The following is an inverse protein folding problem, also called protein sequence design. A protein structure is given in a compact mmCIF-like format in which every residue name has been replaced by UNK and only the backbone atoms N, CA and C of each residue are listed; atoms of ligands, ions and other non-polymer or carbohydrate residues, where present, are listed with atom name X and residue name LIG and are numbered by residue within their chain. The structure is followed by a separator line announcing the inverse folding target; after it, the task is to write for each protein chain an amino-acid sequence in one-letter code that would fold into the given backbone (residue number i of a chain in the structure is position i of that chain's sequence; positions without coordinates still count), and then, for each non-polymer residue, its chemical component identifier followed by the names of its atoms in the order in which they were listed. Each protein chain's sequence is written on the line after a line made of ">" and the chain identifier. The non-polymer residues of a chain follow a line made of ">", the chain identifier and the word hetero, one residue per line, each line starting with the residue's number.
data_IF_087932521884
#
_entry.id   IF_087932521884
#
_cell.length_a   1.000
_cell.length_b   1.000
_cell.length_c   1.000
_cell.angle_alpha   90.00
_cell.angle_beta   90.00
_cell.angle_gamma   90.00
#
_symmetry.space_group_name_H-M   'P 1'
#
loop_
_entity.id
_entity.type
_entity.pdbx_description
1 polymer ?
#
# COMPACT_ATOMS: atom_id res chain seq x y z
N UNK A 1 -26.03 -17.34 3.01
CA UNK A 1 -24.95 -16.70 3.46
C UNK A 1 -24.91 -15.46 3.69
N UNK A 2 -24.89 -15.39 5.14
CA UNK A 2 -25.89 -14.36 6.24
C UNK A 2 -25.31 -13.06 4.91
N UNK A 3 -26.05 -12.14 5.01
CA UNK A 3 -25.83 -10.85 4.53
C UNK A 3 -25.29 -10.05 5.56
N UNK A 4 -23.81 -9.93 5.62
CA UNK A 4 -23.37 -9.08 6.50
C UNK A 4 -23.71 -8.05 6.66
N UNK A 5 -24.77 -7.53 7.19
CA UNK A 5 -25.12 -6.04 7.34
C UNK A 5 -23.78 -5.52 7.47
N UNK A 6 -22.93 -5.13 6.65
CA UNK A 6 -22.13 -3.93 7.03
C UNK A 6 -22.03 -2.88 6.12
N UNK A 7 -22.14 -1.62 7.01
CA UNK A 7 -22.52 -0.36 6.73
C UNK A 7 -21.17 0.25 6.64
N UNK A 8 -20.54 -0.14 5.07
CA UNK A 8 -19.15 0.31 4.48
C UNK A 8 -19.30 1.89 4.43
N UNK A 9 -20.26 2.13 4.62
CA UNK A 9 -20.45 4.06 5.02
C UNK A 9 -19.69 4.25 6.39
N UNK A 10 -18.81 5.13 6.41
CA UNK A 10 -17.99 5.84 7.56
C UNK A 10 -19.10 6.75 8.59
N UNK A 11 -19.90 7.42 7.96
CA UNK A 11 -20.67 8.25 8.31
C UNK A 11 -19.64 9.58 9.03
N UNK A 12 -20.20 10.55 9.80
CA UNK A 12 -19.57 11.82 9.94
C UNK A 12 -17.84 11.32 11.07
N UNK A 13 -18.75 10.70 12.13
CA UNK A 13 -17.28 10.57 13.03
C UNK A 13 -17.27 8.93 13.46
N UNK A 14 -16.71 8.35 13.33
CA UNK A 14 -16.07 6.66 14.27
C UNK A 14 -14.99 6.79 14.89
N UNK A 15 -15.29 6.21 16.03
CA UNK A 15 -14.49 5.93 16.78
C UNK A 15 -13.51 4.48 16.62
N UNK A 16 -12.29 4.65 16.12
CA UNK A 16 -11.28 3.54 16.54
C UNK A 16 -10.55 2.95 17.00
N UNK A 17 -10.30 1.85 17.43
CA UNK A 17 -9.14 1.22 17.81
C UNK A 17 -8.00 0.76 17.55
N UNK A 18 -6.90 0.66 17.80
CA UNK A 18 -5.85 -0.32 17.24
C UNK A 18 -6.91 -1.97 17.35
N UNK A 19 -6.56 -2.95 16.50
CA UNK A 19 -6.48 -4.14 16.25
C UNK A 19 -5.67 -4.87 16.79
N UNK A 20 -4.26 -4.84 16.55
CA UNK A 20 -3.23 -5.15 16.56
C UNK A 20 -2.41 -4.94 18.09
N UNK A 21 -1.53 -6.27 18.25
CA UNK A 21 -0.91 -5.89 19.12
C UNK A 21 0.07 -4.65 19.56
N UNK A 22 1.04 -4.96 18.74
CA UNK A 22 1.82 -3.73 18.35
C UNK A 22 1.20 -2.45 18.41
N UNK A 23 0.12 -2.33 17.86
CA UNK A 23 -1.05 -1.00 17.56
C UNK A 23 -1.33 -0.97 19.00
N UNK A 24 -1.81 -1.61 20.03
CA UNK A 24 -2.40 -1.83 21.28
C UNK A 24 -1.18 -0.92 22.54
N UNK A 25 0.13 -1.77 22.07
CA UNK A 25 1.06 -1.18 22.97
C UNK A 25 1.70 0.51 22.74
N UNK A 26 1.38 0.51 21.51
CA UNK A 26 1.83 1.69 21.33
C UNK A 26 0.92 2.83 21.53
N UNK A 27 -0.77 2.56 21.58
CA UNK A 27 -1.72 3.46 21.60
C UNK A 27 -1.89 3.29 23.90
N UNK A 28 -1.37 2.44 24.68
CA UNK A 28 -0.92 2.49 25.39
C UNK A 28 -0.08 3.44 26.52
N UNK A 29 1.41 2.58 25.80
CA UNK A 29 2.29 3.60 25.53
C UNK A 29 2.23 5.37 24.94
N UNK A 30 1.40 5.57 24.36
CA UNK A 30 0.70 7.24 24.18
C UNK A 30 0.50 7.68 24.95
N UNK A 31 -0.78 7.10 25.73
CA UNK A 31 -1.25 7.64 26.57
C UNK A 31 -0.47 7.87 27.84
N UNK A 32 -0.02 7.25 28.43
CA UNK A 32 0.90 7.19 29.64
C UNK A 32 1.99 8.86 29.11
N UNK A 33 2.88 8.41 27.82
CA UNK A 33 3.36 9.73 27.62
C UNK A 33 2.85 11.16 27.38
N UNK A 34 1.08 11.25 27.09
CA UNK A 34 0.51 12.31 27.37
C UNK A 34 0.58 12.51 28.68
N UNK A 35 -0.01 12.00 29.31
CA UNK A 35 -0.50 12.11 31.03
C UNK A 35 0.84 12.66 31.82
N UNK A 36 2.10 12.15 31.53
CA UNK A 36 3.36 12.34 31.62
C UNK A 36 3.59 14.06 31.34
N UNK A 37 3.72 14.34 29.97
CA UNK A 37 3.95 15.29 29.14
C UNK A 37 3.06 16.79 29.86
N UNK A 38 1.87 15.95 30.29
CA UNK A 38 0.74 17.62 30.77
C UNK A 38 1.07 17.71 31.94
N UNK A 39 1.57 16.67 33.03
CA UNK A 39 1.95 16.37 34.53
C UNK A 39 3.12 17.60 34.03
N UNK A 40 3.83 17.62 33.64
CA UNK A 40 5.15 18.12 33.62
C UNK A 40 4.62 19.73 33.30
N UNK A 41 3.95 19.42 32.41
CA UNK A 41 3.88 21.41 31.57
C UNK A 41 2.83 21.81 32.75
N UNK A 42 1.99 21.17 33.86
CA UNK A 42 1.58 21.83 34.86
C UNK A 42 2.75 22.07 35.70
N UNK A 43 3.49 21.37 35.99
CA UNK A 43 4.68 21.36 37.30
C UNK A 43 5.37 21.90 37.31
N UNK A 44 6.53 21.84 36.38
CA UNK A 44 8.11 21.76 36.08
C UNK A 44 8.17 22.16 34.82
N UNK A 45 7.91 21.90 33.67
CA UNK A 45 8.75 22.39 32.34
C UNK A 45 7.25 22.61 31.30
N UNK A 46 6.98 24.10 31.04
CA UNK A 46 5.21 23.98 30.72
C UNK A 46 5.72 23.93 28.93
N UNK A 47 7.50 24.10 28.38
CA UNK A 47 7.34 24.05 27.14
C UNK A 47 7.58 22.88 26.67
N UNK A 48 8.74 21.98 27.63
CA UNK A 48 9.19 20.88 27.57
C UNK A 48 7.64 19.75 27.36
N UNK A 49 6.82 19.74 28.48
CA UNK A 49 5.98 19.16 29.12
C UNK A 49 4.86 19.07 27.40
N UNK A 50 4.33 20.53 27.32
CA UNK A 50 3.57 20.36 25.79
C UNK A 50 4.82 19.34 24.43
N UNK A 51 6.12 19.34 24.45
CA UNK A 51 6.70 18.81 23.63
C UNK A 51 6.33 17.41 23.53
N UNK A 52 6.24 16.70 25.18
CA UNK A 52 6.24 15.29 25.51
C UNK A 52 4.92 15.18 24.95
N UNK A 53 4.11 15.99 25.44
CA UNK A 53 2.72 15.22 25.07
C UNK A 53 2.07 15.56 23.60
N UNK A 54 2.96 16.64 22.52
CA UNK A 54 2.78 15.96 21.42
C UNK A 54 2.88 15.14 20.98
N UNK A 55 4.27 14.07 21.63
CA UNK A 55 5.14 12.74 21.23
C UNK A 55 4.07 11.69 21.24
N UNK A 56 3.38 11.52 22.32
CA UNK A 56 2.46 10.70 23.02
C UNK A 56 1.28 10.85 21.94
N UNK A 57 0.64 12.32 21.57
CA UNK A 57 -0.80 12.19 20.58
C UNK A 57 -0.44 11.80 19.14
N UNK A 58 0.67 12.06 18.99
CA UNK A 58 1.43 11.03 17.40
C UNK A 58 1.48 9.90 17.59
N UNK A 59 2.41 9.19 18.31
CA UNK A 59 1.70 7.76 18.74
C UNK A 59 0.49 7.30 18.66
N UNK A 60 -0.60 8.40 19.62
CA UNK A 60 -1.76 7.33 19.31
C UNK A 60 -2.41 7.95 18.00
N UNK A 61 -1.78 9.14 17.73
CA UNK A 61 -2.20 9.43 15.81
C UNK A 61 -1.93 7.86 15.24
N UNK A 62 -0.63 7.75 15.33
CA UNK A 62 0.02 6.63 14.31
C UNK A 62 -0.40 5.03 14.66
N UNK A 63 -0.76 4.77 15.92
CA UNK A 63 -1.64 3.31 16.12
C UNK A 63 -2.86 3.54 15.79
N UNK A 64 -3.60 4.63 15.95
CA UNK A 64 -4.85 4.70 15.82
C UNK A 64 -5.21 3.88 13.86
N UNK A 65 -5.89 2.94 13.58
CA UNK A 65 -6.32 2.66 12.29
C UNK A 65 -7.36 3.44 11.83
N UNK A 66 -7.76 2.82 10.05
CA UNK A 66 -9.02 3.87 9.92
C UNK A 66 -10.00 3.53 9.93
N UNK A 67 -11.08 3.63 9.46
CA UNK A 67 -12.63 3.16 9.88
C UNK A 67 -12.76 2.42 9.64
N UNK A 68 -12.27 1.79 8.13
CA UNK A 68 -12.51 0.84 7.56
C UNK A 68 -11.90 -0.75 8.11
N UNK A 69 -10.73 -0.02 7.89
CA UNK A 69 -9.72 -1.43 8.30
C UNK A 69 -9.73 -2.46 9.49
N UNK A 70 -10.54 -2.02 10.58
CA UNK A 70 -10.68 -2.60 11.79
C UNK A 70 -12.02 -3.87 11.34
N UNK A 71 -13.03 -3.16 10.50
CA UNK A 71 -13.96 -3.77 10.32
C UNK A 71 -13.45 -5.20 9.46
N UNK A 72 -12.60 -4.77 8.00
CA UNK A 72 -12.47 -6.01 7.11
C UNK A 72 -11.06 -6.69 7.80
N UNK A 73 -10.43 -6.06 8.32
CA UNK A 73 -9.88 -7.33 9.29
C UNK A 73 -10.80 -8.37 9.94
N UNK A 74 -11.50 -8.15 10.68
CA UNK A 74 -12.58 -8.76 11.17
C UNK A 74 -13.01 -9.99 10.26
N UNK A 75 -13.79 -9.38 9.16
CA UNK A 75 -14.11 -10.33 8.06
C UNK A 75 -13.57 -11.04 7.67
N UNK A 76 -12.01 -10.66 6.95
CA UNK A 76 -10.70 -11.53 6.88
C UNK A 76 -11.24 -12.85 7.93
N UNK A 77 -11.00 -12.59 9.16
CA UNK A 77 -10.79 -13.92 9.77
C UNK A 77 -12.45 -14.58 9.98
N UNK A 78 -13.61 -14.01 9.69
CA UNK A 78 -14.44 -14.46 10.10
C UNK A 78 -15.08 -14.87 8.39
N UNK A 79 -14.60 -14.68 7.48
CA UNK A 79 -15.33 -14.93 6.13
C UNK A 79 -14.49 -15.99 5.58
N UNK A 80 -13.08 -16.36 5.80
CA UNK A 80 -12.51 -17.10 5.13
C UNK A 80 -12.78 -18.52 6.63
N UNK A 81 -12.42 -19.72 5.50
CA UNK A 81 -12.57 -21.12 6.13
C UNK A 81 -11.41 -21.44 6.84
N UNK A 82 -11.37 -21.91 8.26
CA UNK A 82 -10.41 -21.58 9.52
C UNK A 82 -9.39 -22.33 8.55
N UNK A 83 -9.45 -23.50 7.71
CA UNK A 83 -8.53 -24.60 6.99
C UNK A 83 -7.94 -24.03 5.99
N UNK A 84 -8.61 -22.56 5.35
CA UNK A 84 -7.58 -22.53 4.45
C UNK A 84 -6.83 -21.20 4.92
N UNK A 85 -7.41 -20.56 6.14
CA UNK A 85 -6.19 -19.58 6.90
C UNK A 85 -5.15 -20.54 7.66
N UNK A 86 -5.51 -21.87 7.99
CA UNK A 86 -4.32 -22.30 8.13
C UNK A 86 -3.62 -22.93 7.16
N UNK A 87 -3.34 -23.25 5.87
CA UNK A 87 -3.21 -23.38 5.10
C UNK A 87 -2.53 -22.18 4.64
N UNK A 88 -2.79 -21.08 4.55
CA UNK A 88 -1.99 -19.90 4.22
C UNK A 88 -1.20 -19.49 5.25
N UNK A 89 -1.23 -19.52 6.47
CA UNK A 89 -0.51 -19.45 7.87
C UNK A 89 0.85 -20.61 7.91
N UNK A 90 0.87 -21.61 7.64
CA UNK A 90 1.96 -22.51 6.73
C UNK A 90 2.46 -22.29 5.80
N UNK A 91 2.20 -21.79 4.88
CA UNK A 91 2.89 -21.02 3.61
C UNK A 91 3.54 -19.83 3.73
N UNK A 92 3.05 -19.15 4.78
CA UNK A 92 3.61 -17.94 4.97
C UNK A 92 4.40 -17.81 6.50
N UNK A 93 5.51 -16.57 7.03
CA UNK A 93 6.00 -16.52 7.60
C UNK A 93 7.57 -16.71 7.44
N UNK A 94 8.33 -16.28 8.68
CA UNK A 94 9.93 -16.52 8.38
C UNK A 94 10.15 -17.98 8.61
N UNK A 95 10.79 -18.22 7.53
CA UNK A 95 12.01 -19.50 7.49
C UNK A 95 13.39 -19.22 7.39
N UNK A 96 14.01 -19.75 7.71
CA UNK A 96 15.84 -20.25 7.96
C UNK A 96 15.94 -20.77 6.96
N UNK A 97 16.30 -20.89 5.89
CA UNK A 97 16.67 -22.31 5.13
C UNK A 97 18.14 -22.66 5.29
N UNK A 98 19.00 -21.87 5.49
CA UNK A 98 20.11 -22.08 6.39
C UNK A 98 20.71 -21.23 7.17
N UNK A 99 21.19 -21.70 8.21
CA UNK A 99 21.64 -20.94 9.33
C UNK A 99 23.14 -20.22 9.50
N UNK A 100 23.80 -21.70 8.77
CA UNK A 100 25.31 -21.18 8.12
C UNK A 100 25.47 -19.94 7.09
N UNK A 101 24.86 -19.83 6.08
CA UNK A 101 24.65 -18.94 5.44
C UNK A 101 23.97 -17.79 5.69
N UNK A 102 23.14 -17.77 6.84
CA UNK A 102 21.84 -17.14 6.85
C UNK A 102 21.13 -15.96 6.33
N UNK A 103 20.46 -17.41 5.29
CA UNK A 103 19.64 -17.71 3.92
C UNK A 103 18.38 -17.67 5.20
N UNK A 104 17.24 -16.56 4.47
CA UNK A 104 16.19 -16.79 4.96
C UNK A 104 15.28 -16.40 3.50
N UNK A 105 13.70 -16.70 3.76
CA UNK A 105 12.42 -16.17 3.31
C UNK A 105 11.77 -15.83 4.16
N UNK A 106 11.19 -14.57 4.08
CA UNK A 106 9.81 -14.45 4.35
C UNK A 106 8.64 -14.13 3.80
N UNK A 107 7.66 -14.59 3.69
CA UNK A 107 6.42 -14.70 2.99
C UNK A 107 5.38 -13.88 4.13
N UNK A 108 5.08 -12.50 3.84
CA UNK A 108 4.10 -12.08 4.54
C UNK A 108 2.92 -13.15 5.04
N UNK A 109 2.38 -12.67 6.35
CA UNK A 109 1.42 -13.75 7.28
C UNK A 109 0.26 -12.71 7.32
N UNK A 110 0.00 -11.84 6.68
CA UNK A 110 -1.14 -10.81 6.48
C UNK A 110 -1.01 -10.09 5.38
N UNK A 111 -1.73 -10.43 4.28
CA UNK A 111 -1.48 -9.46 2.93
C UNK A 111 -2.87 -8.48 3.06
N UNK A 112 -2.73 -7.44 2.84
CA UNK A 112 -4.15 -6.65 3.39
C UNK A 112 -3.97 -6.36 1.65
N UNK A 113 -3.58 -6.88 0.81
CA UNK A 113 -4.10 -6.64 -0.90
C UNK A 113 -5.11 -7.69 -1.09
N UNK A 114 -4.92 -9.02 -0.31
CA UNK A 114 -5.61 -10.30 -0.60
C UNK A 114 -7.32 -10.03 -0.60
N UNK A 115 -7.82 -11.10 -1.27
CA UNK A 115 -9.52 -11.46 -0.82
C UNK A 115 -10.01 -11.47 0.55
N UNK A 116 -10.25 -10.91 1.17
CA UNK A 116 -11.58 -10.45 2.05
C UNK A 116 -12.37 -11.68 2.28
N UNK A 117 -13.41 -11.77 1.18
CA UNK A 117 -14.03 -12.97 1.10
C UNK A 117 -13.97 -13.82 0.04
N UNK A 118 -14.49 -14.88 0.14
CA UNK A 118 -13.59 -16.42 -0.44
C UNK A 118 -14.15 -16.02 -2.13
N UNK A 119 -13.11 -15.99 -3.02
CA UNK A 119 -13.17 -16.20 -4.56
C UNK A 119 -12.83 -17.22 -4.79
N UNK A 120 -13.46 -17.85 -6.13
CA UNK A 120 -13.62 -19.21 -6.87
C UNK A 120 -11.86 -19.45 -6.99
N UNK A 121 -11.45 -20.77 -6.53
CA UNK A 121 -9.99 -21.32 -6.73
C UNK A 121 -10.17 -21.96 -8.42
N UNK A 122 -9.05 -22.37 -9.14
CA UNK A 122 -8.77 -22.45 -10.42
C UNK A 122 -9.74 -23.95 -10.86
N UNK A 123 -10.00 -24.43 -9.88
CA UNK A 123 -10.32 -25.66 -9.90
C UNK A 123 -12.02 -25.42 -10.43
N UNK A 124 -12.55 -24.41 -10.64
CA UNK A 124 -13.90 -23.83 -10.61
C UNK A 124 -14.08 -23.17 -12.00
N UNK A 125 -12.61 -22.25 -12.15
CA UNK A 125 -12.62 -21.90 -13.90
C UNK A 125 -12.94 -22.56 -14.74
N UNK A 126 -13.54 -22.07 -16.03
CA UNK A 126 -14.08 -22.50 -17.41
C UNK A 126 -12.69 -21.93 -17.94
N UNK A 127 -11.99 -23.04 -18.01
CA UNK A 127 -10.79 -23.42 -19.25
C UNK A 127 -10.94 -22.93 -20.65
N UNK A 128 -12.43 -23.38 -21.02
CA UNK A 128 -12.80 -23.43 -22.41
C UNK A 128 -13.28 -22.19 -22.92
N UNK A 129 -14.15 -21.58 -21.78
CA UNK A 129 -14.85 -20.25 -22.25
C UNK A 129 -14.37 -19.20 -20.90
N UNK A 130 -13.66 -18.34 -21.34
CA UNK A 130 -12.22 -17.28 -20.33
C UNK A 130 -13.38 -16.09 -20.54
N UNK A 131 -14.33 -15.64 -21.30
CA UNK A 131 -14.61 -14.34 -21.32
C UNK A 131 -15.92 -14.82 -20.85
N UNK A 132 -16.65 -15.94 -21.10
CA UNK A 132 -18.38 -16.43 -20.40
C UNK A 132 -18.28 -15.91 -19.04
N UNK A 133 -19.72 -16.11 -18.55
CA UNK A 133 -19.70 -16.23 -17.30
C UNK A 133 -19.82 -17.49 -15.97
N UNK A 134 -19.18 -17.12 -14.49
CA UNK A 134 -18.65 -18.03 -14.13
C UNK A 134 -20.01 -18.54 -13.39
N UNK A 135 -20.79 -19.97 -13.51
CA UNK A 135 -21.67 -20.37 -12.60
C UNK A 135 -22.60 -19.55 -13.19
N UNK A 136 -23.64 -19.19 -12.37
CA UNK A 136 -24.78 -18.59 -12.87
C UNK A 136 -24.83 -16.81 -13.32
N UNK A 137 -23.56 -16.27 -13.70
CA UNK A 137 -23.04 -15.22 -13.77
C UNK A 137 -23.23 -14.31 -12.74
N UNK A 138 -23.57 -14.84 -11.56
CA UNK A 138 -23.60 -13.21 -10.55
C UNK A 138 -22.10 -12.62 -10.59
N UNK A 139 -21.81 -11.41 -9.80
CA UNK A 139 -20.53 -10.61 -9.56
C UNK A 139 -20.35 -11.80 -8.60
N UNK A 140 -18.78 -11.39 -8.27
CA UNK A 140 -18.01 -12.02 -7.62
C UNK A 140 -18.50 -11.27 -5.76
N UNK A 141 -18.22 -12.12 -4.52
CA UNK A 141 -18.51 -11.58 -3.25
C UNK A 141 -18.16 -10.49 -3.50
N UNK A 142 -17.26 -9.88 -3.41
CA UNK A 142 -16.33 -8.00 -3.37
C UNK A 142 -16.49 -7.19 -4.47
N UNK A 143 -17.47 -7.81 -5.33
CA UNK A 143 -17.75 -6.75 -6.80
C UNK A 143 -18.29 -5.65 -6.15
N UNK A 144 -17.87 -4.57 -5.90
CA UNK A 144 -18.82 -3.32 -5.85
C UNK A 144 -20.10 -3.31 -6.16
N UNK A 145 -21.02 -4.01 -7.19
CA UNK A 145 -22.04 -3.94 -7.16
C UNK A 145 -23.14 -4.76 -6.01
N UNK A 146 -22.17 -5.63 -5.22
CA UNK A 146 -22.92 -6.55 -4.46
C UNK A 146 -22.53 -5.58 -3.14
N UNK A 147 -21.50 -5.38 -2.47
CA UNK A 147 -21.11 -4.46 -1.44
C UNK A 147 -21.24 -3.58 -1.41
N UNK A 148 -21.05 -2.55 -2.54
CA UNK A 148 -21.28 -0.98 -2.68
C UNK A 148 -19.63 -0.80 -2.63
N UNK A 149 -19.34 0.91 -2.60
CA UNK A 149 -18.44 2.17 -3.09
C UNK A 149 -18.27 1.77 -1.76
N UNK A 150 -16.93 1.38 -0.89
CA UNK A 150 -16.57 1.55 0.78
C UNK A 150 -16.31 3.13 0.80
N UNK A 151 -16.92 3.78 2.15
CA UNK A 151 -16.42 5.31 2.27
C UNK A 151 -15.82 5.33 3.61
N UNK A 152 -14.71 5.85 3.72
CA UNK A 152 -14.62 6.17 5.23
C UNK A 152 -14.96 7.31 5.54
N UNK A 153 -14.94 7.41 7.26
CA UNK A 153 -15.72 8.47 8.01
C UNK A 153 -14.62 9.69 7.69
N UNK A 154 -15.53 10.38 7.65
CA UNK A 154 -15.33 12.18 7.51
C UNK A 154 -14.24 12.11 8.78
N UNK A 155 -14.20 11.80 10.18
CA UNK A 155 -13.05 12.43 11.06
C UNK A 155 -13.17 10.46 11.98
N UNK A 156 -12.32 10.48 12.04
CA UNK A 156 -11.91 8.99 12.99
C UNK A 156 -11.20 9.72 14.55
N UNK A 157 -10.75 8.94 15.51
CA UNK A 157 -9.67 9.32 16.73
C UNK A 157 -8.51 9.57 16.16
N UNK A 158 -8.49 9.44 15.09
CA UNK A 158 -6.64 10.19 14.36
C UNK A 158 -6.75 11.43 14.16
N UNK A 159 -8.31 11.83 13.73
CA UNK A 159 -8.54 13.47 13.40
C UNK A 159 -7.94 14.19 14.92
N UNK A 160 -9.04 13.30 16.10
CA UNK A 160 -8.54 13.63 17.21
C UNK A 160 -7.27 13.93 17.69
N UNK A 161 -6.57 12.65 17.83
CA UNK A 161 -5.12 12.94 18.42
C UNK A 161 -4.14 13.42 17.88
N UNK A 162 -4.37 13.46 15.71
CA UNK A 162 -3.54 14.15 15.25
C UNK A 162 -3.87 15.92 15.24
N UNK A 163 -5.13 16.70 15.48
CA UNK A 163 -5.32 17.48 15.51
C UNK A 163 -4.95 18.12 16.98
N UNK A 164 -5.21 17.37 18.03
CA UNK A 164 -4.63 17.89 19.53
C UNK A 164 -2.84 18.19 19.31
N UNK A 165 -2.31 16.85 18.21
CA UNK A 165 -1.07 17.11 18.13
C UNK A 165 -0.55 18.65 17.07
N UNK A 166 -1.77 18.83 16.21
CA UNK A 166 -1.30 19.98 15.46
C UNK A 166 -1.41 21.09 16.92
N UNK A 167 -2.12 21.41 17.36
CA UNK A 167 -3.05 22.33 18.32
C UNK A 167 -1.05 22.56 19.53
N UNK A 168 -0.98 21.55 19.96
CA UNK A 168 0.14 21.26 21.19
C UNK A 168 1.38 21.20 20.61
N UNK A 169 1.82 21.74 18.61
CA UNK A 169 3.15 21.84 18.09
C UNK A 169 2.76 23.71 17.97
N UNK A 170 2.00 23.84 17.56
CA UNK A 170 1.46 25.30 17.25
C UNK A 170 1.61 26.36 19.09
N UNK A 171 1.06 25.59 19.70
CA UNK A 171 1.12 26.27 21.01
C UNK A 171 2.89 26.22 21.75
N UNK A 172 3.51 24.88 21.73
CA UNK A 172 4.76 25.28 21.73
C UNK A 172 5.62 25.75 20.76
N UNK A 173 5.38 26.37 19.75
CA UNK A 173 6.03 27.20 18.91
C UNK A 173 5.87 28.38 18.84
N UNK A 174 4.53 28.78 19.08
CA UNK A 174 4.17 30.17 19.89
C UNK A 174 4.84 30.44 21.24
N UNK A 175 4.59 29.76 22.07
CA UNK A 175 5.42 29.66 23.71
C UNK A 175 7.10 29.98 23.57
N UNK A 176 7.66 29.34 22.36
CA UNK A 176 9.08 29.27 22.38
C UNK A 176 9.26 31.03 21.80
N UNK A 177 8.52 31.18 20.34
CA UNK A 177 8.30 32.64 20.17
C UNK A 177 8.18 33.87 21.23
N UNK A 178 7.78 33.52 22.10
CA UNK A 178 7.30 34.33 23.51
C UNK A 178 8.22 34.58 24.93
N UNK A 179 9.09 33.43 24.41
CA UNK A 179 10.89 33.45 25.71
C UNK A 179 11.11 34.34 25.06
N UNK A 180 12.52 34.98 25.56
CA UNK A 180 13.44 35.10 25.70
C UNK A 180 14.70 34.69 24.29
N UNK A 181 14.74 33.39 24.39
CA UNK A 181 15.73 32.85 23.69
C UNK A 181 15.15 33.16 21.70
N UNK A 182 13.70 33.49 21.93
CA UNK A 182 12.59 33.21 20.89
C UNK A 182 12.97 34.59 20.26
N UNK A 183 13.62 35.73 20.94
CA UNK A 183 13.60 37.54 20.22
C UNK A 183 14.89 36.91 19.26
N UNK A 184 15.81 35.90 19.98
CA UNK A 184 16.74 36.08 18.63
C UNK A 184 16.73 34.82 17.44
N UNK A 185 15.63 34.06 17.50
CA UNK A 185 15.22 33.31 16.33
C UNK A 185 14.33 33.85 15.57
N UNK A 186 13.45 34.86 16.55
CA UNK A 186 12.63 35.60 15.56
C UNK A 186 11.57 34.89 14.91
N UNK A 187 11.14 35.37 13.49
CA UNK A 187 10.08 34.16 12.62
C UNK A 187 10.68 32.87 12.26
N UNK A 188 11.68 32.23 12.62
CA UNK A 188 12.47 31.42 12.26
C UNK A 188 11.57 29.68 12.56
N UNK A 189 10.70 29.89 13.61
CA UNK A 189 9.66 28.79 14.38
C UNK A 189 8.79 28.84 13.65
N UNK A 190 7.81 30.13 13.33
CA UNK A 190 6.83 30.20 12.66
C UNK A 190 7.12 29.63 10.86
N UNK A 191 7.90 29.69 10.42
CA UNK A 191 7.99 29.89 9.09
C UNK A 191 8.65 28.14 8.83
N UNK A 192 9.60 27.42 9.58
CA UNK A 192 9.81 26.06 9.64
C UNK A 192 8.00 25.45 9.77
N UNK A 193 6.93 26.28 10.57
CA UNK A 193 5.98 24.86 11.02
C UNK A 193 4.87 25.45 9.90
N UNK A 194 5.08 26.44 9.56
CA UNK A 194 4.47 27.08 7.89
C UNK A 194 4.80 26.16 6.79
N UNK A 195 6.40 26.16 6.38
CA UNK A 195 6.87 25.36 5.52
C UNK A 195 6.96 23.62 6.06
N UNK A 196 6.66 23.07 6.62
CA UNK A 196 6.42 21.91 6.92
C UNK A 196 4.67 21.59 6.66
N UNK A 197 3.95 22.52 6.88
CA UNK A 197 2.56 22.12 7.11
C UNK A 197 2.91 22.66 5.37
N UNK A 198 2.82 23.10 4.61
CA UNK A 198 2.88 23.44 2.74
C UNK A 198 3.33 22.19 2.31
N UNK A 199 4.59 21.71 2.18
CA UNK A 199 4.56 20.15 2.06
C UNK A 199 3.64 19.19 2.13
N UNK A 200 3.55 18.68 3.47
CA UNK A 200 2.80 18.00 3.76
C UNK A 200 1.47 18.01 3.59
N UNK A 201 0.77 19.20 3.15
CA UNK A 201 -0.99 19.80 2.54
C UNK A 201 -0.25 19.26 1.40
N UNK A 202 0.50 19.21 0.44
CA UNK A 202 0.73 19.36 -0.96
C UNK A 202 0.97 17.28 -1.17
N UNK A 203 1.67 16.76 -0.28
CA UNK A 203 1.22 15.36 0.15
C UNK A 203 -0.29 14.91 -0.27
N UNK A 204 -0.54 15.34 1.25
CA UNK A 204 -1.71 14.87 1.53
C UNK A 204 -2.50 14.81 0.22
N UNK A 205 -2.82 16.26 -0.72
CA UNK A 205 -3.83 16.70 -1.58
C UNK A 205 -3.42 15.72 -2.80
N UNK A 206 -2.23 14.90 -3.42
CA UNK A 206 -2.10 14.21 -4.24
C UNK A 206 -2.49 13.12 -3.65
N UNK A 207 -2.44 12.44 -2.89
CA UNK A 207 -3.08 11.33 -2.50
C UNK A 207 -4.25 11.37 -2.35
N UNK A 208 -5.41 12.61 -1.37
CA UNK A 208 -6.72 12.75 -1.83
C UNK A 208 -7.39 12.31 -3.03
N UNK A 209 -6.32 12.85 -3.40
CA UNK A 209 -7.21 13.74 -5.40
C UNK A 209 -7.32 11.47 -6.28
N UNK A 210 -6.06 10.97 -5.35
CA UNK A 210 -5.87 9.43 -5.29
C UNK A 210 -7.44 8.49 -5.05
N UNK A 211 -7.66 9.17 -3.92
CA UNK A 211 -8.62 7.92 -2.96
C UNK A 211 -9.88 8.92 -3.92
N UNK A 212 -10.23 10.40 -4.29
CA UNK A 212 -11.59 10.32 -4.65
C UNK A 212 -11.43 9.96 -6.00
N UNK A 213 -10.49 9.88 -6.57
CA UNK A 213 -10.49 9.33 -8.34
C UNK A 213 -10.99 7.94 -7.51
N UNK A 214 -10.70 7.03 -7.35
CA UNK A 214 -11.68 5.49 -7.01
C UNK A 214 -12.81 5.60 -6.40
N UNK A 215 -12.94 6.44 -5.44
CA UNK A 215 -14.60 6.88 -5.01
C UNK A 215 -15.61 7.59 -6.08
N UNK A 216 -15.16 7.95 -6.59
CA UNK A 216 -16.28 9.09 -8.19
C UNK A 216 -16.29 8.34 -9.08
N UNK A 217 -15.21 7.09 -9.32
CA UNK A 217 -16.04 6.89 -10.93
C UNK A 217 -16.30 5.41 -10.42
N UNK A 218 -17.38 4.97 -11.19
CA UNK A 218 -18.52 3.82 -10.73
C UNK A 218 -17.71 2.61 -11.30
N UNK A 219 -17.80 1.60 -10.70
CA UNK A 219 -17.25 0.10 -10.64
C UNK A 219 -18.20 -0.50 -11.94
N UNK A 220 -17.54 -1.21 -13.60
CA UNK A 220 -18.74 -1.52 -14.33
C UNK A 220 -18.47 -3.07 -14.07
N UNK A 221 -19.69 -4.02 -14.50
CA UNK A 221 -19.33 -5.18 -14.63
C UNK A 221 -19.07 -5.67 -16.19
N UNK A 222 -18.01 -6.37 -16.43
CA UNK A 222 -17.20 -6.88 -17.21
C UNK A 222 -17.49 -7.48 -18.33
N UNK A 223 -18.86 -7.84 -18.09
CA UNK A 223 -19.87 -8.04 -19.30
C UNK A 223 -20.66 -6.89 -19.91
N UNK A 224 -20.92 -6.19 -19.41
CA UNK A 224 -21.42 -4.72 -19.86
C UNK A 224 -20.24 -3.37 -19.82
N UNK A 225 -18.76 -3.87 -19.92
CA UNK A 225 -18.19 -2.89 -19.51
C UNK A 225 -18.00 -1.66 -21.22
N UNK A 226 -18.15 -0.42 -20.73
CA UNK A 226 -18.05 0.40 -21.93
C UNK A 226 -16.32 0.55 -22.74
N UNK A 227 -16.65 0.91 -23.82
CA UNK A 227 -15.54 1.53 -24.37
C UNK A 227 -15.18 2.84 -23.62
N UNK A 228 -14.09 3.07 -23.29
CA UNK A 228 -13.34 4.62 -22.38
C UNK A 228 -12.96 4.45 -21.41
N UNK A 229 -12.94 4.63 -20.48
CA UNK A 229 -11.99 4.32 -19.21
C UNK A 229 -13.09 3.91 -18.29
N UNK A 230 -13.17 2.47 -18.42
CA UNK A 230 -14.39 2.35 -16.73
C UNK A 230 -12.95 1.77 -15.85
N UNK A 231 -14.09 1.67 -14.59
CA UNK A 231 -13.42 0.68 -13.36
C UNK A 231 -13.93 -0.42 -13.44
N UNK A 232 -12.64 -1.53 -13.32
CA UNK A 232 -13.18 -3.16 -13.15
C UNK A 232 -12.52 -3.69 -12.32
N UNK A 233 -13.42 -4.54 -11.56
CA UNK A 233 -12.96 -5.01 -10.42
C UNK A 233 -12.84 -6.85 -10.95
N UNK A 234 -12.06 -7.63 -10.28
CA UNK A 234 -12.03 -8.91 -10.41
C UNK A 234 -10.85 -9.66 -10.37
N UNK A 235 -11.41 -11.44 -10.43
CA UNK A 235 -9.70 -12.57 -10.18
C UNK A 235 -9.27 -12.18 -11.45
N UNK A 236 -8.04 -12.34 -11.38
CA UNK A 236 -7.24 -12.77 -12.22
C UNK A 236 -7.17 -13.89 -12.45
N UNK A 237 -7.40 -14.41 -14.15
CA UNK A 237 -8.03 -15.46 -14.41
C UNK A 237 -6.61 -15.97 -15.76
N UNK A 238 -6.27 -16.80 -16.20
CA UNK A 238 -5.02 -16.88 -17.20
C UNK A 238 -5.46 -16.28 -18.70
N UNK A 239 -4.79 -15.79 -19.35
CA UNK A 239 -5.03 -15.24 -20.40
C UNK A 239 -4.91 -16.40 -21.53
N UNK A 240 -4.35 -16.29 -22.73
CA UNK A 240 -4.45 -16.87 -23.88
C UNK A 240 -2.26 -16.98 -23.61
N UNK A 241 -1.92 -16.08 -23.51
CA UNK A 241 -0.88 -16.13 -22.38
C UNK A 241 -0.17 -16.97 -21.61
N UNK A 242 -0.84 -17.52 -20.88
CA UNK A 242 -0.92 -18.73 -19.74
C UNK A 242 -0.26 -17.90 -18.58
N UNK A 243 0.48 -18.39 -17.85
CA UNK A 243 0.94 -17.84 -16.77
C UNK A 243 2.94 -18.30 -16.47
N UNK A 244 3.13 -17.13 -15.76
CA UNK A 244 4.84 -17.46 -15.95
C UNK A 244 5.69 -17.46 -14.41
N UNK A 245 6.42 -18.62 -14.90
CA UNK A 245 7.15 -18.80 -13.24
C UNK A 245 8.39 -17.69 -13.37
N UNK A 246 8.36 -16.93 -12.35
CA UNK A 246 9.51 -15.78 -12.68
C UNK A 246 10.63 -16.57 -11.73
N UNK A 247 11.94 -16.25 -12.37
CA UNK A 247 13.00 -16.79 -11.25
C UNK A 247 13.98 -15.42 -10.82
N UNK A 248 13.73 -14.68 -9.61
CA UNK A 248 14.60 -13.85 -9.22
C UNK A 248 16.13 -13.58 -9.61
N UNK A 249 16.32 -12.72 -9.96
CA UNK A 249 17.68 -12.79 -10.34
C UNK A 249 19.01 -13.99 -11.41
N UNK A 250 17.43 -14.26 -11.81
CA UNK A 250 18.22 -15.75 -12.54
C UNK A 250 18.01 -17.23 -11.92
N UNK A 251 18.11 -17.21 -10.64
CA UNK A 251 18.35 -18.11 -9.44
C UNK A 251 16.60 -19.34 -9.24
N UNK A 252 16.73 -20.44 -9.97
CA UNK A 252 16.01 -21.28 -9.68
C UNK A 252 15.45 -21.54 -8.48
N UNK A 253 16.29 -21.63 -7.52
CA UNK A 253 15.96 -22.01 -5.79
C UNK A 253 15.22 -20.20 -5.57
N UNK A 254 15.17 -19.43 -6.48
CA UNK A 254 14.29 -18.06 -5.78
C UNK A 254 13.03 -17.85 -6.94
N UNK A 255 12.35 -18.91 -7.29
CA UNK A 255 11.32 -19.29 -8.23
C UNK A 255 9.66 -18.87 -7.66
N UNK A 256 8.86 -18.22 -8.17
CA UNK A 256 7.27 -18.54 -8.13
C UNK A 256 6.73 -18.52 -9.68
N UNK A 257 6.07 -19.51 -9.25
CA UNK A 257 5.00 -20.02 -10.36
C UNK A 257 3.62 -19.04 -10.21
N UNK A 258 2.93 -19.20 -11.36
CA UNK A 258 1.47 -18.75 -11.61
C UNK A 258 1.97 -17.47 -11.51
N UNK A 259 2.65 -16.55 -12.11
CA UNK A 259 3.12 -15.04 -11.64
C UNK A 259 2.17 -15.20 -13.07
N UNK A 260 1.63 -13.80 -13.15
CA UNK A 260 0.95 -12.95 -14.37
C UNK A 260 2.01 -11.86 -14.80
N UNK A 261 2.32 -10.68 -13.36
CA UNK A 261 2.69 -9.80 -13.55
C UNK A 261 3.56 -9.30 -11.92
N UNK A 262 5.41 -8.95 -12.79
CA UNK A 262 6.06 -8.90 -11.10
C UNK A 262 7.12 -7.89 -11.51
N UNK A 263 7.45 -7.58 -10.40
CA UNK A 263 8.62 -6.77 -10.18
C UNK A 263 9.21 -7.29 -8.91
N UNK A 264 10.50 -7.31 -9.41
CA UNK A 264 11.65 -7.97 -8.03
C UNK A 264 12.82 -6.76 -8.20
N UNK A 265 12.81 -6.75 -6.75
CA UNK A 265 14.09 -5.11 -6.26
C UNK A 265 15.30 -6.72 -5.56
N UNK A 266 16.57 -6.52 -5.67
CA UNK A 266 17.64 -6.91 -5.34
C UNK A 266 18.45 -5.80 -5.19
N UNK A 267 18.69 -5.56 -3.18
CA UNK A 267 19.17 -4.81 -2.61
C UNK A 267 20.63 -5.02 -1.44
N UNK A 268 21.42 -4.49 -2.01
CA UNK A 268 22.69 -4.62 -0.87
C UNK A 268 22.77 -3.59 0.39
N UNK A 269 23.05 -4.53 1.65
CA UNK A 269 22.98 -3.73 2.40
C UNK A 269 24.53 -2.98 2.61
N UNK A 270 25.01 -1.97 2.61
CA UNK A 270 26.10 -1.01 2.24
C UNK A 270 26.25 -0.28 3.56
N UNK A 271 27.34 -0.62 4.13
CA UNK A 271 28.12 0.19 5.17
C UNK A 271 29.13 0.76 5.28
N UNK A 272 29.09 2.05 5.68
CA UNK A 272 30.71 3.07 5.26
C UNK A 272 30.94 3.65 7.05
N UNK A 273 32.18 3.75 7.30
CA UNK A 273 32.39 4.30 8.86
C UNK A 273 32.18 5.80 8.22
N UNK A 274 31.50 6.60 8.93
CA UNK A 274 31.64 8.16 9.08
C UNK A 274 31.79 8.77 9.94
N UNK A 275 33.09 9.98 9.78
CA UNK A 275 33.40 10.30 10.98
C UNK A 275 32.71 11.79 11.32
N UNK A 276 31.84 11.55 12.61
CA UNK A 276 31.06 12.76 13.03
C UNK A 276 31.98 14.42 13.31
N UNK A 277 31.63 15.26 13.72
CA UNK A 277 32.17 16.32 13.73
C UNK A 277 32.61 16.57 14.87
N UNK A 278 32.77 15.32 15.85
CA UNK A 278 33.45 15.47 16.98
C UNK A 278 34.89 14.38 16.69
N UNK A 279 34.81 13.71 15.51
CA UNK A 279 36.32 12.42 15.26
C UNK A 279 35.84 11.47 15.60
N UNK A 280 34.38 11.06 16.20
CA UNK A 280 33.79 9.72 16.08
C UNK A 280 33.68 8.78 15.30
N UNK A 281 33.98 7.99 14.92
CA UNK A 281 33.80 6.83 13.79
C UNK A 281 32.48 6.29 14.13
N UNK A 282 31.30 6.27 13.19
CA UNK A 282 30.34 5.02 13.25
C UNK A 282 29.88 4.81 11.93
N UNK A 283 29.52 3.60 12.26
CA UNK A 283 29.23 2.91 11.14
C UNK A 283 27.56 3.37 10.41
N UNK A 284 27.36 4.05 9.26
CA UNK A 284 25.91 4.05 9.14
C UNK A 284 25.98 2.83 8.02
N UNK A 285 24.75 2.35 7.97
CA UNK A 285 24.38 1.03 7.04
C UNK A 285 23.49 1.49 6.13
N UNK A 286 23.20 1.52 4.28
CA UNK A 286 21.80 1.50 4.22
C UNK A 286 21.67 0.47 3.15
N UNK A 287 20.02 0.29 3.02
CA UNK A 287 19.91 -0.64 1.58
C UNK A 287 19.87 0.10 0.49
N UNK A 288 20.47 0.18 -0.17
CA UNK A 288 20.81 0.34 -1.84
C UNK A 288 20.24 -0.54 -2.91
N UNK A 289 19.31 -0.46 -3.89
CA UNK A 289 18.54 -1.14 -4.71
C UNK A 289 19.75 -0.98 -5.77
N UNK A 290 20.21 -2.32 -6.56
CA UNK A 290 21.41 -2.32 -7.32
C UNK A 290 21.11 -2.97 -8.37
N UNK A 291 19.64 -4.02 -8.57
CA UNK A 291 19.10 -4.45 -9.67
C UNK A 291 17.53 -4.25 -8.79
N UNK A 292 16.98 -4.26 -10.84
CA UNK A 292 15.58 -4.50 -10.47
C UNK A 292 15.24 -5.22 -11.52
N UNK A 293 14.08 -5.89 -11.94
CA UNK A 293 13.70 -6.32 -13.08
C UNK A 293 12.28 -6.30 -12.58
N UNK A 294 11.25 -6.13 -14.15
CA UNK A 294 10.19 -6.10 -14.48
C UNK A 294 9.84 -6.98 -15.75
N UNK A 295 8.32 -7.63 -15.28
CA UNK A 295 7.77 -8.11 -16.92
C UNK A 295 6.11 -8.41 -16.27
N UNK A 296 5.55 -9.19 -17.64
CA UNK A 296 3.96 -9.33 -17.46
C UNK A 296 3.51 -9.90 -18.47
N UNK A 297 2.44 -11.21 -18.49
CA UNK A 297 1.65 -10.54 -19.64
C UNK A 297 0.22 -10.45 -19.40
N UNK A 298 0.14 -10.58 -20.85
CA UNK A 298 -1.66 -10.34 -20.36
C UNK A 298 -2.57 -11.33 -20.17
N UNK A 299 -3.81 -10.64 -19.43
CA UNK A 299 -4.15 -12.36 -18.24
C UNK A 299 -5.88 -11.56 -18.95
N UNK A 300 -7.18 -12.70 -18.40
CA UNK A 300 -8.63 -12.53 -18.01
C UNK A 300 -8.78 -11.82 -17.16
N UNK A 301 -9.32 -10.39 -16.35
CA UNK A 301 -10.13 -10.07 -15.39
C UNK A 301 -11.28 -10.36 -15.66
N UNK A 302 -11.50 -11.56 -14.66
CA UNK A 302 -12.78 -12.05 -14.45
C UNK A 302 -13.35 -11.69 -13.03
N UNK A 303 -15.37 -10.91 -13.09
CA UNK A 303 -15.71 -9.91 -11.95
C UNK A 303 -16.83 -11.24 -11.65
N UNK A 304 -16.94 -12.55 -12.47
CA UNK A 304 -18.44 -13.24 -12.09
C UNK A 304 -19.37 -13.37 -13.42
N UNK A 305 -19.60 -12.23 -13.97
CA UNK A 305 -20.39 -11.93 -14.89
C UNK A 305 -19.80 -12.08 -16.36
N UNK A 306 -18.48 -12.06 -16.45
CA UNK A 306 -17.67 -12.45 -17.52
C UNK A 306 -16.16 -12.24 -17.48
N UNK A 307 -15.70 -12.45 -18.45
CA UNK A 307 -13.69 -12.24 -18.64
C UNK A 307 -13.76 -11.18 -19.64
N UNK A 308 -12.58 -10.32 -19.36
CA UNK A 308 -12.14 -9.07 -20.49
C UNK A 308 -10.93 -9.61 -20.33
N UNK A 309 -9.77 -9.05 -21.63
CA UNK A 309 -8.45 -9.55 -21.52
C UNK A 309 -7.90 -7.87 -21.23
N UNK A 310 -6.64 -8.13 -20.51
CA UNK A 310 -6.11 -6.88 -19.50
C UNK A 310 -4.93 -6.87 -20.36
N UNK A 311 -4.39 -5.86 -20.76
CA UNK A 311 -2.74 -6.02 -21.32
C UNK A 311 -1.75 -4.93 -20.46
N UNK A 312 -1.29 -6.00 -19.23
CA UNK A 312 -0.77 -5.69 -18.17
C UNK A 312 0.51 -4.68 -18.24
N UNK A 313 1.15 -5.29 -19.51
CA UNK A 313 2.37 -4.16 -19.77
C UNK A 313 2.20 -2.83 -20.03
N UNK A 314 1.14 -2.35 -20.96
CA UNK A 314 0.93 -1.40 -21.26
C UNK A 314 0.52 -0.32 -19.83
N UNK A 315 0.22 -0.63 -19.30
CA UNK A 315 0.27 0.06 -17.78
C UNK A 315 1.30 0.77 -16.83
N UNK A 316 1.47 2.44 -17.04
CA UNK A 316 2.04 3.03 -16.87
C UNK A 316 2.66 3.03 -15.20
N UNK A 317 1.12 2.25 -15.14
CA UNK A 317 1.39 2.72 -13.25
C UNK A 317 0.60 1.49 -12.63
N UNK A 318 1.45 0.47 -12.33
CA UNK A 318 1.05 -0.97 -11.66
C UNK A 318 1.59 -0.51 -10.09
N UNK A 319 0.43 -0.83 -9.13
CA UNK A 319 0.55 -0.57 -7.44
C UNK A 319 0.64 -2.59 -7.45
N UNK A 320 1.65 -3.39 -6.90
CA UNK A 320 1.37 -4.73 -6.56
C UNK A 320 1.36 -4.70 -5.46
N UNK A 321 1.43 -3.50 -4.41
CA UNK A 321 0.92 -3.76 -2.82
C UNK A 321 1.98 -4.40 -2.01
N UNK A 322 1.88 -4.73 -1.00
CA UNK A 322 2.53 -5.83 -0.58
C UNK A 322 3.96 -6.77 -1.21
N UNK A 323 4.45 -7.00 -0.72
CA UNK A 323 6.01 -7.76 -1.53
C UNK A 323 4.85 -9.32 -1.21
N UNK A 324 5.40 -10.30 -2.15
CA UNK A 324 4.76 -11.56 -2.22
C UNK A 324 5.53 -12.51 -1.17
N UNK A 325 7.11 -12.49 -1.79
CA UNK A 325 8.04 -12.96 -0.85
C UNK A 325 9.28 -12.66 -1.18
N UNK A 326 10.15 -12.45 0.33
CA UNK A 326 11.79 -12.02 0.31
C UNK A 326 12.28 -13.66 0.59
N UNK A 327 13.69 -12.98 0.17
CA UNK A 327 14.82 -13.60 0.02
C UNK A 327 15.83 -12.74 1.18
N UNK A 328 16.83 -13.32 1.94
CA UNK A 328 17.80 -12.35 2.60
C UNK A 328 18.94 -13.09 2.96
N UNK A 329 20.12 -12.49 2.88
CA UNK A 329 21.67 -13.72 2.69
C UNK A 329 22.33 -13.12 3.10
N UNK A 330 23.09 -13.37 3.72
CA UNK A 330 24.80 -12.82 3.90
C UNK A 330 25.64 -12.29 2.70
N UNK A 331 25.26 -13.59 2.10
CA UNK A 331 26.43 -13.80 0.49
C UNK A 331 25.51 -13.35 -0.48
N UNK A 332 25.99 -12.76 -1.79
CA UNK A 332 25.43 -13.07 -2.81
C UNK A 332 25.46 -14.53 -3.40
N UNK A 333 24.35 -14.64 -3.99
CA UNK A 333 23.76 -15.62 -4.69
C UNK A 333 24.96 -16.62 -5.49
N UNK A 334 26.06 -16.10 -5.91
CA UNK A 334 27.19 -16.98 -6.35
C UNK A 334 28.59 -16.47 -5.75
N UNK A 335 29.72 -16.95 -5.54
CA UNK A 335 30.97 -16.51 -5.29
C UNK A 335 31.82 -14.80 -6.42
N UNK A 336 30.65 -15.51 -7.72
CA UNK A 336 31.50 -14.16 -8.76
C UNK A 336 30.76 -13.24 -8.40
N UNK A 337 29.56 -13.17 -8.34
CA UNK A 337 28.29 -12.04 -8.22
C UNK A 337 28.79 -10.93 -6.36
N UNK A 338 29.79 -11.69 -5.67
CA UNK A 338 29.79 -11.82 -4.41
C UNK A 338 31.33 -10.83 -4.53
N UNK A 339 32.59 -11.72 -5.11
CA UNK A 339 33.77 -10.86 -5.71
C UNK A 339 33.35 -9.75 -6.49
N UNK A 340 32.73 -9.64 -6.96
CA UNK A 340 31.75 -8.48 -8.15
C UNK A 340 31.43 -7.00 -7.10
N UNK A 341 30.74 -8.05 -6.47
CA UNK A 341 30.00 -6.85 -5.35
C UNK A 341 31.12 -6.44 -4.21
N UNK A 342 31.95 -6.93 -3.62
CA UNK A 342 33.26 -6.31 -2.91
C UNK A 342 34.28 -5.33 -3.71
N UNK A 343 34.02 -5.96 -5.20
CA UNK A 343 35.09 -4.88 -5.73
C UNK A 343 34.59 -3.50 -6.39
N UNK A 344 33.14 -4.07 -6.37
CA UNK A 344 32.23 -2.75 -7.02
C UNK A 344 31.75 -1.62 -5.20
N UNK A 345 32.25 -1.78 -4.56
CA UNK A 345 32.11 -1.73 -3.30
C UNK A 345 33.62 -1.46 -2.96
N UNK A 346 34.12 -1.97 -2.81
CA UNK A 346 35.75 -0.98 -2.98
C UNK A 346 36.39 0.00 -3.80
N UNK A 347 35.65 0.25 -5.20
CA UNK A 347 35.30 0.97 -5.77
C UNK A 347 34.96 2.36 -5.71
N UNK A 348 33.90 2.29 -5.14
CA UNK A 348 32.58 3.11 -4.64
C UNK A 348 33.28 3.18 -2.59
N UNK A 349 34.55 4.20 -2.55
CA UNK A 349 34.68 4.77 -1.64
C UNK A 349 34.59 3.92 -0.49
N UNK A 350 35.37 2.90 -0.13
CA UNK A 350 35.31 2.14 1.11
C UNK A 350 33.94 1.63 2.24
N UNK A 351 33.98 1.45 1.22
CA UNK A 351 32.00 0.74 1.66
C UNK A 351 32.37 -0.53 1.92
N UNK A 352 31.65 -1.45 2.56
CA UNK A 352 31.62 -2.83 2.69
C UNK A 352 29.87 -3.67 2.44
N UNK A 353 29.87 -4.83 1.76
CA UNK A 353 28.85 -5.08 1.89
C UNK A 353 28.52 -6.26 3.37
N UNK A 354 27.23 -6.10 3.58
CA UNK A 354 26.91 -7.18 4.96
C UNK A 354 25.67 -8.28 4.93
N UNK A 355 25.18 -7.62 3.55
CA UNK A 355 23.77 -8.36 3.59
C UNK A 355 22.72 -8.22 1.85
N UNK A 356 22.46 -9.24 1.52
CA UNK A 356 21.66 -9.42 0.25
C UNK A 356 20.39 -9.34 0.77
N UNK A 357 19.15 -8.67 -0.31
CA UNK A 357 18.29 -9.56 -0.23
C UNK A 357 17.35 -8.62 -1.41
N UNK A 358 16.52 -10.17 -1.74
CA UNK A 358 15.47 -9.58 -2.93
C UNK A 358 14.48 -10.20 -2.50
N UNK A 359 13.57 -8.94 -2.80
CA UNK A 359 12.03 -8.77 -2.88
C UNK A 359 11.46 -9.17 -4.49
N UNK A 360 10.17 -9.73 -4.21
CA UNK A 360 9.51 -10.03 -5.45
C UNK A 360 7.97 -9.38 -4.85
N UNK A 361 7.44 -8.47 -5.67
CA UNK A 361 6.21 -7.83 -5.79
C UNK A 361 5.70 -8.34 -6.49
N UNK A 362 4.17 -8.25 -6.93
CA UNK A 362 3.30 -8.98 -8.65
C UNK A 362 1.88 -9.36 -8.38
N UNK A 363 1.61 -10.29 -9.26
CA UNK A 363 0.02 -10.68 -9.10
C UNK A 363 0.54 -11.77 -9.62
N UNK A 364 -0.66 -12.75 -9.09
CA UNK A 364 -0.42 -14.11 -9.57
C UNK A 364 -2.40 -14.47 -9.68
N UNK A 365 -2.31 -15.35 -10.80
CA UNK A 365 -3.37 -16.29 -10.82
C UNK A 365 -4.09 -16.79 -9.16
N UNK A 366 -5.65 -15.88 -9.65
CA UNK A 366 -6.75 -16.07 -8.63
C UNK A 366 -6.72 -14.75 -7.26
N UNK A 367 -5.43 -14.02 -7.42
CA UNK A 367 -5.01 -12.46 -6.84
C UNK A 367 -6.70 -11.62 -7.54
N UNK A 368 -6.77 -11.17 -6.15
CA UNK A 368 -7.83 -9.83 -6.93
C UNK A 368 -7.43 -8.32 -7.39
N UNK A 369 -7.67 -7.76 -8.47
CA UNK A 369 -7.45 -7.11 -8.99
C UNK A 369 -8.15 -6.17 -9.38
N UNK A 370 -7.95 -4.51 -9.31
CA UNK A 370 -8.16 -3.60 -9.07
C UNK A 370 -7.46 -2.73 -10.82
N UNK A 371 -8.67 -2.29 -11.60
CA UNK A 371 -8.24 -1.49 -13.15
C UNK A 371 -9.22 -0.39 -13.59
N UNK A 372 -8.60 0.17 -13.05
CA UNK A 372 -8.46 1.65 -14.07
C UNK A 372 -7.87 1.82 -15.62
N UNK A 373 -8.73 1.31 -16.67
CA UNK A 373 -7.94 1.36 -17.66
C UNK A 373 -9.08 1.85 -19.81
N UNK A 374 -7.76 1.78 -20.00
CA UNK A 374 -8.29 2.27 -21.33
C UNK A 374 -9.06 1.04 -22.41
N UNK A 375 -10.33 0.96 -22.44
CA UNK A 375 -11.05 -0.31 -23.07
C UNK A 375 -11.17 0.09 -24.55
N UNK A 376 -10.41 -0.60 -25.78
CA UNK A 376 -10.55 -0.50 -26.82
C UNK A 376 -11.25 -1.61 -27.61
N UNK A 377 -11.59 -1.58 -28.60
CA UNK A 377 -12.01 -2.90 -29.54
C UNK A 377 -11.00 -3.61 -30.03
N UNK A 378 -10.90 -4.79 -29.82
CA UNK A 378 -10.41 -5.83 -30.44
C UNK A 378 -10.16 -5.55 -31.98
N UNK A 379 -8.97 -5.15 -32.47
CA UNK A 379 -8.92 -6.17 -34.62
C UNK A 379 -9.65 -7.12 -34.63
N UNK A 380 -9.50 -7.28 -35.69
CA UNK A 380 -10.94 -9.08 -36.20
C UNK A 380 -9.71 -9.77 -36.31
N UNK A 381 -8.43 -9.50 -36.81
CA UNK A 381 -6.96 -10.42 -36.96
C UNK A 381 -7.02 -11.15 -35.41
N UNK A 382 -7.34 -10.36 -34.43
CA UNK A 382 -7.16 -11.28 -32.45
C UNK A 382 -8.21 -11.77 -32.16
N UNK A 383 -9.32 -11.18 -32.61
CA UNK A 383 -10.76 -12.07 -32.35
C UNK A 383 -10.56 -13.52 -32.74
N UNK A 384 -10.31 -13.46 -34.25
CA UNK A 384 -10.21 -15.00 -35.30
C UNK A 384 -9.01 -15.92 -34.65
N UNK A 385 -8.00 -15.24 -34.42
CA UNK A 385 -6.81 -16.22 -33.44
C UNK A 385 -7.27 -16.18 -32.06
N UNK A 386 -7.85 -15.56 -31.14
CA UNK A 386 -8.07 -16.12 -30.20
C UNK A 386 -9.30 -17.48 -30.26
N UNK A 387 -10.42 -17.27 -31.71
CA UNK A 387 -11.16 -17.89 -32.05
C UNK A 387 -12.62 -17.77 -31.66
N UNK A 388 -13.06 -16.61 -31.23
CA UNK A 388 -13.81 -16.16 -30.93
C UNK A 388 -15.15 -15.09 -31.74
N UNK A 389 -16.25 -15.45 -31.70
CA UNK A 389 -16.96 -15.10 -32.74
C UNK A 389 -17.92 -13.25 -32.69
N UNK A 390 -17.18 -13.38 -31.79
CA UNK A 390 -18.12 -11.64 -31.39
C UNK A 390 -18.95 -11.81 -31.19
N UNK A 391 -19.69 -12.28 -30.56
CA UNK A 391 -21.12 -12.71 -30.12
C UNK A 391 -21.14 -11.43 -28.65
N UNK A 392 -20.21 -11.96 -27.95
CA UNK A 392 -20.00 -11.67 -26.33
C UNK A 392 -19.39 -10.31 -26.36
N UNK A 393 -19.80 -9.28 -26.04
CA UNK A 393 -19.28 -7.84 -26.05
C UNK A 393 -18.04 -7.75 -25.65
N UNK A 394 -17.87 -8.10 -24.15
CA UNK A 394 -16.95 -7.82 -23.22
C UNK A 394 -15.69 -9.00 -23.60
N UNK A 395 -15.80 -10.45 -24.71
CA UNK A 395 -14.56 -11.04 -25.79
C UNK A 395 -14.37 -10.14 -26.92
N UNK A 396 -15.07 -8.81 -27.08
CA UNK A 396 -14.84 -7.61 -28.40
C UNK A 396 -13.64 -7.08 -27.81
N UNK A 397 -13.58 -6.09 -27.03
CA UNK A 397 -13.14 -5.27 -26.27
C UNK A 397 -11.33 -5.79 -25.41
N UNK A 398 -10.71 -5.12 -25.10
CA UNK A 398 -9.97 -4.99 -23.97
C UNK A 398 -9.10 -3.87 -23.39
N UNK A 399 -8.52 -4.17 -22.21
CA UNK A 399 -7.95 -2.77 -21.33
C UNK A 399 -6.66 -2.41 -21.98
N UNK A 400 -6.15 -1.69 -21.77
CA UNK A 400 -4.79 -0.48 -21.95
C UNK A 400 -4.49 0.00 -21.26
N UNK A 401 -3.93 0.17 -20.38
CA UNK A 401 -2.88 1.51 -19.67
C UNK A 401 -2.07 2.51 -20.12
N UNK A 402 -2.24 2.35 -21.25
CA UNK A 402 -0.81 3.37 -22.00
C UNK A 402 -1.34 4.61 -22.58
N UNK A 403 -2.63 5.00 -22.27
CA UNK A 403 -3.70 6.28 -22.63
C UNK A 403 -4.23 6.37 -21.62
N UNK A 404 -3.93 7.37 -20.71
CA UNK A 404 -4.90 8.48 -19.58
C UNK A 404 -6.02 9.20 -20.64
N UNK A 405 -7.62 8.93 -19.82
CA UNK A 405 -8.34 9.87 -19.97
C UNK A 405 -8.61 11.46 -19.33
N UNK A 406 -9.29 11.97 -19.63
CA UNK A 406 -9.08 12.98 -19.10
C UNK A 406 -9.91 13.38 -17.36
N UNK A 407 -9.03 14.15 -16.55
CA UNK A 407 -9.38 14.01 -15.13
C UNK A 407 -8.96 12.25 -14.54
N UNK A 408 -8.89 11.14 -15.41
CA UNK A 408 -8.53 9.53 -14.71
C UNK A 408 -7.19 9.48 -15.58
N UNK A 409 -6.49 8.82 -14.59
CA UNK A 409 -5.29 8.24 -14.57
C UNK A 409 -5.27 6.52 -14.88
N UNK A 410 -4.88 6.12 -15.67
CA UNK A 410 -4.91 4.55 -16.05
C UNK A 410 -3.98 3.85 -14.83
N UNK A 411 -4.51 3.07 -13.90
CA UNK A 411 -3.88 2.40 -13.24
C UNK A 411 -4.04 0.84 -13.07
N UNK A 412 -3.61 -0.32 -12.72
CA UNK A 412 -3.60 -1.40 -12.23
C UNK A 412 -3.21 -1.46 -10.95
N UNK A 413 -3.81 -2.19 -9.98
CA UNK A 413 -3.39 -2.18 -8.32
C UNK A 413 -3.43 -3.82 -8.19
N UNK A 414 -3.27 -4.11 -7.31
CA UNK A 414 -3.59 -5.42 -6.49
C UNK A 414 -4.64 -5.18 -5.40
N UNK A 415 -5.43 -5.90 -5.35
CA UNK A 415 -6.59 -6.22 -4.33
C UNK A 415 -7.78 -5.59 -4.93
N UNK A 416 -8.75 -6.02 -4.16
CA UNK A 416 -10.09 -5.01 -5.06
C UNK A 416 -10.55 -3.99 -4.11
N UNK A 417 -11.57 -2.60 -4.69
CA UNK A 417 -11.80 -1.74 -4.34
C UNK A 417 -12.10 -1.35 -3.15
N UNK A 418 -12.46 -2.44 -2.25
CA UNK A 418 -12.65 -2.56 -0.83
C UNK A 418 -11.59 -2.49 -0.32
N UNK A 419 -10.07 -3.35 -0.58
CA UNK A 419 -9.38 -3.97 0.17
C UNK A 419 -8.34 -2.53 0.21
N UNK A 420 -8.52 -1.29 -1.15
CA UNK A 420 -7.73 -0.35 -1.72
C UNK A 420 -8.37 0.67 -0.47
N UNK A 421 -9.19 0.92 -1.08
CA UNK A 421 -9.98 2.02 -0.35
C UNK A 421 -9.47 2.10 1.45
N UNK A 422 -9.89 0.44 1.71
CA UNK A 422 -10.27 -0.37 3.02
C UNK A 422 -8.90 0.49 4.02
N UNK A 423 -7.81 0.37 3.69
CA UNK A 423 -6.54 0.99 4.38
C UNK A 423 -6.28 2.62 4.08
N UNK A 424 -7.64 3.37 3.09
CA UNK A 424 -7.40 5.16 3.43
C UNK A 424 -8.32 5.84 4.59
N UNK A 425 -7.01 6.55 4.90
CA UNK A 425 -8.10 7.65 5.38
C UNK A 425 -9.13 8.47 4.79
N UNK A 426 -9.91 9.11 5.38
CA UNK A 426 -10.57 10.15 4.41
C UNK A 426 -10.24 10.90 3.88
N UNK A 427 -10.50 11.62 2.71
CA UNK A 427 -9.67 13.73 2.34
C UNK A 427 -9.82 14.39 3.64
N UNK A 428 -10.73 14.40 4.02
CA UNK A 428 -10.68 15.69 5.52
C UNK A 428 -9.72 15.29 6.61
N UNK A 429 -9.38 13.86 7.06
CA UNK A 429 -8.21 13.12 7.54
C UNK A 429 -7.15 13.90 7.23
N UNK A 430 -6.84 13.35 6.22
CA UNK A 430 -5.55 13.60 5.37
C UNK A 430 -5.35 15.23 5.37
N UNK A 431 -5.68 15.75 5.05
CA UNK A 431 -6.09 17.57 4.67
C UNK A 431 -5.86 18.14 5.69
N UNK A 432 -6.75 17.91 6.99
CA UNK A 432 -7.06 19.04 7.99
C UNK A 432 -5.12 19.27 9.20
N UNK A 433 -4.53 18.28 9.23
CA UNK A 433 -3.79 18.30 10.20
C UNK A 433 -2.73 19.21 9.68
N UNK A 434 -2.60 19.45 8.20
CA UNK A 434 -0.79 19.98 7.66
C UNK A 434 -1.92 21.17 7.13
N UNK A 435 -3.31 21.15 6.65
CA UNK A 435 -3.35 22.93 6.85
C UNK A 435 -3.71 23.18 8.14
N UNK A 436 -3.85 22.74 9.31
CA UNK A 436 -3.71 23.59 10.55
C UNK A 436 -2.51 23.87 10.37
N UNK A 437 -1.59 22.93 10.77
CA UNK A 437 -0.03 23.31 10.51
C UNK A 437 0.86 24.95 9.47
N UNK A 438 -0.27 24.61 8.50
CA UNK A 438 0.33 26.13 7.68
C UNK A 438 -0.09 27.17 8.26
N UNK A 439 -1.82 27.20 8.25
CA UNK A 439 -2.08 27.99 8.74
C UNK A 439 -2.01 28.66 10.39
N UNK A 440 -1.65 27.94 11.05
CA UNK A 440 -1.57 28.08 12.30
C UNK A 440 -0.04 28.55 12.52
N UNK A 441 1.04 28.10 11.56
CA UNK A 441 2.63 28.32 11.29
C UNK A 441 2.14 30.15 10.85
N UNK A 442 0.79 30.53 10.01
CA UNK A 442 1.15 32.11 9.52
C UNK A 442 0.36 32.48 10.39
N UNK A 443 -0.14 32.08 11.08
CA UNK A 443 -1.02 32.92 12.52
C UNK A 443 -0.01 33.45 12.86
N UNK A 444 1.07 32.58 14.29
CA UNK A 444 2.08 32.92 14.82
C UNK A 444 3.21 34.33 14.08
N UNK A 445 2.23 34.76 12.77
CA UNK A 445 3.37 36.19 12.31
C UNK A 445 2.65 36.87 13.25
N UNK A 446 1.57 37.03 13.77
CA UNK A 446 1.03 37.95 14.41
C UNK A 446 1.34 37.96 16.36
N UNK A 447 2.51 36.91 16.67
CA UNK A 447 3.02 37.05 17.75
C UNK A 447 4.28 38.11 17.61
N UNK A 448 4.50 38.33 16.55
CA UNK A 448 5.67 39.32 16.37
C UNK A 448 5.06 41.00 15.75
#
# INVERSE_FOLDING_TARGET
>A
MAQHDMDFIGGGFKFTKPYTFVGWVLWILGFLIVAAGVMMAATSSGIGGLGISVVGLMMLAISTPSSLQEGLHNLRNTAISPEELAKKAEESGYTVENWFLQQSTLVPTNDPNDWILPAPGPQSWNANDPYGPHGDGTPLPEHPVKIGTPRPATMTTFTVFSGLATFGILGAVGAIMSSPDGDELGATPALVVAGVGLLLSLLAFAQAKRLRQMLDTPTSLVRSAPVGHPELVGQVRPGTAGSMTVYVDGNQNMAMANMIGFRWTYEQKQCRMVEDSEGNKRKECDWVTVRSDSGGVPFTLHDGTGGIKVNLTSFKRTDYGQMLKRWDGAFAQTLGKQLMASAVAGLLRGTTVEGHRWTLYGLRLGDPVYVLGATKPKPATELQAEGLDGTLGNSTIEVWGNEDGTGMKCTLMRGTELSNIGKSRSGFEMLLPPILLLLGGIGLFGLM
#
